data_IF_895826698102
#
_entry.id   IF_895826698102
#
_cell.length_a   1.000
_cell.length_b   1.000
_cell.length_c   1.000
_cell.angle_alpha   90.00
_cell.angle_beta   90.00
_cell.angle_gamma   90.00
#
_symmetry.space_group_name_H-M   'P 1'
#
loop_
_entity.id
_entity.type
_entity.pdbx_description
1 polymer ?
#
# COMPACT_ATOMS: atom_id res chain seq x y z
N UNK A 1 -31.06 45.09 31.62
CA UNK A 1 -31.35 44.42 33.11
C UNK A 1 -31.32 42.68 32.47
N UNK A 2 -30.51 42.04 33.32
CA UNK A 2 -29.93 40.78 33.39
C UNK A 2 -29.40 40.11 31.95
N UNK A 3 -28.29 39.74 32.14
CA UNK A 3 -27.28 38.99 32.67
C UNK A 3 -27.68 38.06 33.42
N UNK A 4 -27.04 36.85 32.36
CA UNK A 4 -26.80 35.10 32.94
C UNK A 4 -25.39 35.08 31.97
N UNK A 5 -24.39 35.20 32.87
CA UNK A 5 -23.10 34.53 32.67
C UNK A 5 -23.60 33.16 33.06
N UNK A 6 -22.97 32.15 33.02
CA UNK A 6 -22.83 30.82 33.49
C UNK A 6 -21.45 30.19 33.03
N UNK A 7 -20.09 30.38 33.81
CA UNK A 7 -19.15 29.76 33.52
C UNK A 7 -18.84 28.66 33.79
N UNK A 8 -18.15 27.75 33.47
CA UNK A 8 -17.12 26.44 33.32
C UNK A 8 -17.63 25.33 34.48
N UNK A 9 -16.71 23.80 34.35
CA UNK A 9 -15.08 23.84 33.92
C UNK A 9 -14.78 22.82 33.21
N UNK A 10 -13.64 22.92 32.82
CA UNK A 10 -12.69 21.59 32.25
C UNK A 10 -12.51 20.62 33.47
N UNK A 11 -12.63 19.96 33.11
CA UNK A 11 -11.85 18.61 33.80
C UNK A 11 -10.67 17.94 32.84
N UNK A 12 -9.44 17.25 33.54
CA UNK A 12 -8.33 17.17 32.69
C UNK A 12 -8.62 15.57 31.96
N UNK A 13 -7.28 14.96 31.60
CA UNK A 13 -6.78 14.19 30.72
C UNK A 13 -6.43 13.59 32.64
N UNK A 14 -6.56 12.13 32.60
CA UNK A 14 -5.71 10.76 33.18
C UNK A 14 -4.88 9.94 32.43
N UNK A 15 -3.89 9.87 32.00
CA UNK A 15 -2.93 8.89 31.81
C UNK A 15 -2.63 8.05 32.84
N UNK A 16 -2.75 6.75 32.72
CA UNK A 16 -2.36 5.42 33.22
C UNK A 16 -1.44 4.56 32.29
N UNK A 17 -0.26 4.17 33.16
CA UNK A 17 0.62 3.20 32.05
C UNK A 17 0.54 2.28 32.30
N UNK A 18 0.51 1.31 31.46
CA UNK A 18 0.82 -0.59 31.24
C UNK A 18 2.21 -0.45 32.39
N UNK A 19 1.40 -2.41 33.07
CA UNK A 19 2.16 -2.68 33.69
C UNK A 19 2.16 -4.62 33.04
N UNK A 20 2.96 -4.59 32.34
CA UNK A 20 3.31 -6.46 31.69
C UNK A 20 3.92 -7.37 32.86
N UNK A 21 3.45 -7.89 33.52
CA UNK A 21 4.09 -9.35 34.18
C UNK A 21 4.98 -9.74 33.33
N UNK A 22 6.22 -10.52 33.86
CA UNK A 22 7.20 -11.22 32.84
C UNK A 22 6.55 -12.59 33.01
N UNK A 23 7.44 -13.40 32.08
CA UNK A 23 7.43 -14.51 32.30
C UNK A 23 9.35 -15.31 31.58
N UNK A 24 9.61 -16.98 32.27
CA UNK A 24 10.87 -16.22 31.97
C UNK A 24 11.96 -17.63 31.37
N UNK A 25 13.33 -17.21 31.26
CA UNK A 25 14.44 -17.99 31.27
C UNK A 25 14.00 -19.39 29.80
N UNK A 26 15.02 -19.71 29.18
CA UNK A 26 15.54 -20.74 28.56
C UNK A 26 16.86 -20.65 27.81
N UNK A 27 18.23 -20.94 28.35
CA UNK A 27 18.85 -22.65 27.94
C UNK A 27 19.63 -22.58 26.55
N UNK A 28 20.52 -21.74 26.77
CA UNK A 28 22.19 -22.76 26.51
C UNK A 28 21.73 -23.39 25.63
N UNK A 29 22.84 -23.10 24.41
CA UNK A 29 23.84 -24.35 24.37
C UNK A 29 24.68 -23.88 22.83
N UNK A 30 25.99 -24.15 22.93
CA UNK A 30 27.61 -23.77 21.96
C UNK A 30 27.44 -24.32 20.81
N UNK A 31 28.43 -24.24 20.15
CA UNK A 31 28.50 -23.82 18.88
C UNK A 31 29.20 -25.20 17.96
N UNK A 32 28.72 -25.22 17.00
CA UNK A 32 29.54 -26.36 15.90
C UNK A 32 29.54 -25.31 14.26
N UNK A 33 31.18 -25.26 14.39
CA UNK A 33 31.98 -25.41 12.91
C UNK A 33 31.84 -26.77 12.31
N UNK A 34 31.52 -26.37 10.38
CA UNK A 34 32.54 -27.10 10.28
C UNK A 34 31.82 -26.74 9.23
N UNK A 35 32.95 -26.78 7.24
CA UNK A 35 32.57 -26.13 6.29
C UNK A 35 32.18 -27.69 5.29
N UNK A 36 31.20 -27.57 4.46
CA UNK A 36 30.57 -28.22 3.54
C UNK A 36 31.03 -27.38 2.15
N UNK A 37 32.47 -28.16 1.25
CA UNK A 37 32.68 -27.98 0.29
C UNK A 37 31.20 -28.60 -0.92
N UNK A 38 30.87 -27.78 -1.64
CA UNK A 38 30.10 -28.91 -2.52
C UNK A 38 30.70 -27.90 -3.73
N UNK A 39 31.27 -29.36 -4.66
CA UNK A 39 32.02 -28.98 -6.00
C UNK A 39 31.54 -28.42 -6.98
N UNK A 40 32.00 -27.50 -7.67
CA UNK A 40 31.96 -27.01 -9.13
C UNK A 40 31.13 -28.06 -10.09
N UNK A 41 30.08 -28.20 -10.24
CA UNK A 41 29.32 -28.90 -11.55
C UNK A 41 28.75 -28.10 -12.92
N UNK A 42 29.62 -27.54 -13.80
CA UNK A 42 29.25 -27.19 -15.28
C UNK A 42 29.76 -29.09 -15.87
N UNK A 43 28.85 -29.43 -16.79
CA UNK A 43 28.24 -28.69 -18.03
C UNK A 43 26.97 -28.76 -18.55
N UNK A 44 26.69 -27.76 -19.22
CA UNK A 44 25.74 -27.86 -20.55
C UNK A 44 24.22 -28.82 -21.04
N UNK A 45 23.44 -28.22 -20.59
CA UNK A 45 22.57 -28.28 -21.79
C UNK A 45 21.10 -27.45 -21.97
N UNK A 46 20.50 -26.90 -22.90
CA UNK A 46 19.34 -25.95 -22.80
C UNK A 46 18.45 -26.80 -23.38
N UNK A 47 17.49 -26.51 -22.39
CA UNK A 47 15.76 -27.20 -22.67
C UNK A 47 15.20 -26.34 -21.83
N UNK A 48 13.80 -25.62 -22.99
CA UNK A 48 13.15 -24.97 -22.43
C UNK A 48 12.15 -25.04 -21.74
N UNK A 49 12.03 -24.54 -20.05
CA UNK A 49 10.79 -23.72 -19.91
C UNK A 49 11.26 -22.71 -18.84
N UNK A 50 10.72 -21.43 -20.18
CA UNK A 50 10.72 -20.29 -19.74
C UNK A 50 10.09 -20.00 -18.11
N UNK A 51 10.34 -20.36 -16.99
CA UNK A 51 9.87 -19.55 -16.34
C UNK A 51 9.19 -18.28 -16.49
N UNK A 52 8.66 -17.87 -16.87
CA UNK A 52 8.17 -16.53 -16.13
C UNK A 52 8.47 -16.21 -15.55
N UNK A 53 9.56 -16.20 -14.26
CA UNK A 53 9.74 -15.20 -13.37
C UNK A 53 9.82 -13.69 -13.42
N UNK A 54 8.57 -13.15 -13.52
CA UNK A 54 8.59 -11.92 -13.45
C UNK A 54 9.48 -11.51 -12.16
N UNK A 55 10.51 -10.78 -12.56
CA UNK A 55 11.57 -10.70 -11.32
C UNK A 55 10.94 -9.55 -10.26
N UNK A 56 10.49 -10.48 -9.27
CA UNK A 56 10.17 -9.52 -8.65
C UNK A 56 10.68 -8.99 -8.06
N UNK A 57 10.98 -7.20 -8.33
CA UNK A 57 11.97 -6.54 -7.85
C UNK A 57 11.77 -6.60 -6.20
N UNK A 58 12.60 -6.33 -5.39
CA UNK A 58 12.87 -6.88 -4.04
C UNK A 58 11.57 -5.79 -3.42
N UNK A 59 11.51 -4.82 -3.96
CA UNK A 59 10.12 -4.24 -3.58
C UNK A 59 9.06 -3.92 -3.30
N UNK A 60 8.59 -4.78 -4.95
CA UNK A 60 7.06 -5.01 -5.26
C UNK A 60 6.18 -5.54 -4.43
N UNK A 61 5.03 -4.59 -4.77
CA UNK A 61 3.79 -4.94 -3.16
C UNK A 61 2.82 -5.88 -3.92
N UNK A 62 3.06 -6.85 -3.69
CA UNK A 62 1.88 -7.74 -4.66
C UNK A 62 1.18 -8.04 -3.92
N UNK A 63 -0.24 -9.16 -4.45
CA UNK A 63 -1.83 -9.48 -3.96
C UNK A 63 -2.71 -8.74 -3.49
N UNK A 64 -2.56 -6.97 -4.72
CA UNK A 64 -3.01 -5.89 -4.14
C UNK A 64 -4.27 -6.37 -6.00
N UNK A 65 -5.56 -5.67 -5.82
CA UNK A 65 -6.44 -5.13 -6.95
C UNK A 65 -6.33 -3.62 -7.41
N UNK A 66 -6.59 -3.69 -8.35
CA UNK A 66 -6.97 -2.49 -8.96
C UNK A 66 -8.45 -2.10 -9.60
N UNK A 67 -9.24 -1.46 -9.05
CA UNK A 67 -10.34 -1.13 -9.06
C UNK A 67 -10.27 0.56 -9.77
N UNK A 68 -11.44 0.83 -10.26
CA UNK A 68 -12.09 2.33 -10.93
C UNK A 68 -12.84 3.21 -9.93
N UNK A 69 -12.76 4.49 -10.31
CA UNK A 69 -13.30 5.04 -9.69
C UNK A 69 -13.81 6.54 -10.57
N UNK A 70 -14.90 7.09 -10.27
CA UNK A 70 -15.35 8.35 -10.87
C UNK A 70 -14.55 9.48 -9.91
N UNK A 71 -13.46 10.34 -10.35
CA UNK A 71 -13.40 11.36 -10.15
C UNK A 71 -14.11 12.88 -10.42
N UNK A 72 -14.27 13.39 -9.46
CA UNK A 72 -14.91 14.81 -10.09
C UNK A 72 -14.88 15.57 -8.71
N UNK A 73 -13.27 15.77 -8.09
CA UNK A 73 -13.82 16.81 -6.94
C UNK A 73 -12.44 16.50 -6.42
N UNK A 74 -12.50 17.09 -4.73
CA UNK A 74 -11.47 17.42 -4.23
C UNK A 74 -11.04 15.83 -3.86
N UNK A 75 -10.02 15.05 -4.14
CA UNK A 75 -9.34 13.73 -3.26
C UNK A 75 -9.08 14.32 -1.87
N UNK A 76 -8.67 13.32 -0.75
CA UNK A 76 -8.61 13.33 0.26
C UNK A 76 -7.13 14.16 0.99
N UNK A 77 -6.19 14.53 -0.42
CA UNK A 77 -4.91 14.87 -0.16
C UNK A 77 -5.31 16.51 -0.40
N UNK A 78 -6.39 16.58 -0.85
CA UNK A 78 -6.91 18.25 -0.75
C UNK A 78 -6.90 18.84 -2.13
N UNK A 79 -6.30 18.27 -3.13
CA UNK A 79 -6.17 18.60 -4.30
C UNK A 79 -7.09 18.28 -5.25
N UNK A 80 -7.56 19.25 -6.29
CA UNK A 80 -9.31 18.33 -6.96
C UNK A 80 -8.36 17.80 -8.24
N UNK A 81 -9.08 16.88 -8.68
CA UNK A 81 -8.65 15.94 -9.99
C UNK A 81 -10.16 15.77 -10.80
N UNK A 82 -9.75 15.52 -12.02
CA UNK A 82 -10.46 15.11 -12.67
C UNK A 82 -10.80 13.39 -12.97
N UNK A 83 -11.32 12.85 -13.75
CA UNK A 83 -11.84 11.85 -13.79
C UNK A 83 -10.62 11.06 -14.69
N UNK A 84 -9.80 11.77 -15.40
CA UNK A 84 -9.03 11.16 -16.83
C UNK A 84 -7.45 11.53 -15.97
N UNK A 85 -6.78 12.16 -15.21
CA UNK A 85 -5.73 12.31 -14.76
C UNK A 85 -5.58 11.42 -14.01
N UNK A 86 -3.89 10.76 -13.73
CA UNK A 86 -3.51 9.87 -13.65
C UNK A 86 -3.36 9.59 -11.93
N UNK A 87 -3.99 10.02 -11.02
CA UNK A 87 -4.17 9.57 -10.17
C UNK A 87 -4.52 8.58 -9.20
N UNK A 88 -4.56 8.04 -8.00
CA UNK A 88 -4.75 6.72 -7.09
C UNK A 88 -5.37 7.14 -5.89
N UNK A 89 -6.23 6.35 -5.32
CA UNK A 89 -6.96 6.15 -4.10
C UNK A 89 -6.02 5.05 -3.46
N UNK A 90 -5.14 5.44 -1.99
CA UNK A 90 -4.67 3.99 -1.48
C UNK A 90 -5.57 3.60 -0.66
N UNK A 91 -5.36 2.43 -0.52
CA UNK A 91 -6.19 1.91 0.73
C UNK A 91 -6.17 1.97 2.18
N UNK A 92 -7.44 2.87 3.32
CA UNK A 92 -7.31 3.28 4.10
C UNK A 92 -5.77 2.72 4.88
N UNK A 93 -5.83 1.32 5.17
CA UNK A 93 -5.07 0.58 5.94
C UNK A 93 -3.33 1.44 5.41
N UNK A 94 -3.03 1.68 4.08
CA UNK A 94 -1.75 2.16 3.81
C UNK A 94 -1.33 3.52 3.75
N UNK A 95 -2.61 4.05 3.47
CA UNK A 95 -3.36 5.81 3.28
C UNK A 95 -3.07 6.68 5.04
N UNK A 96 -3.45 5.62 5.67
CA UNK A 96 -2.92 6.19 7.23
C UNK A 96 -3.17 8.25 7.48
N UNK A 97 -4.48 8.04 6.98
CA UNK A 97 -4.95 9.42 7.70
C UNK A 97 -4.45 10.06 8.71
N UNK A 98 -3.91 11.17 8.65
CA UNK A 98 -3.61 12.12 10.26
C UNK A 98 -5.10 12.63 10.37
N UNK A 99 -4.99 13.73 11.79
CA UNK A 99 -6.47 13.93 12.11
C UNK A 99 -7.62 15.53 11.02
N UNK A 100 -6.26 15.66 10.34
CA UNK A 100 -6.33 17.08 9.41
C UNK A 100 -7.52 16.42 7.87
N UNK A 101 -7.24 15.08 7.84
CA UNK A 101 -7.84 13.81 6.75
C UNK A 101 -6.55 13.85 5.28
N UNK A 102 -5.62 14.12 5.71
CA UNK A 102 -4.53 14.26 5.15
C UNK A 102 -3.37 12.93 5.35
N UNK A 103 -2.58 12.80 4.46
CA UNK A 103 -1.35 11.26 4.44
C UNK A 103 -0.18 11.81 3.77
N UNK A 104 0.91 11.08 4.68
CA UNK A 104 2.23 11.14 4.27
C UNK A 104 2.51 10.87 2.57
N UNK A 105 1.54 10.03 2.49
CA UNK A 105 1.44 9.30 1.04
C UNK A 105 0.94 10.46 0.21
N UNK A 106 0.48 11.51 0.39
CA UNK A 106 -0.16 12.28 -0.66
C UNK A 106 1.11 13.14 -1.70
N UNK A 107 1.12 12.85 -2.56
CA UNK A 107 1.98 13.21 -3.71
C UNK A 107 2.76 12.43 -4.23
N UNK A 108 2.99 11.06 -3.65
CA UNK A 108 3.82 10.19 -3.70
C UNK A 108 3.44 9.74 -4.78
N UNK A 109 4.66 9.04 -5.93
CA UNK A 109 4.11 7.99 -7.24
C UNK A 109 4.37 6.67 -7.20
N UNK A 110 3.45 6.28 -7.51
CA UNK A 110 3.63 4.36 -7.74
C UNK A 110 3.52 4.33 -8.57
N UNK A 111 4.40 2.76 -9.71
CA UNK A 111 4.38 2.16 -10.77
C UNK A 111 2.97 1.12 -10.47
N UNK A 112 2.32 1.05 -11.13
CA UNK A 112 1.18 -0.20 -11.24
C UNK A 112 1.33 -1.22 -12.46
N UNK A 113 1.51 -1.80 -12.34
CA UNK A 113 1.55 -3.05 -13.33
C UNK A 113 0.45 -4.03 -13.02
N UNK A 114 -0.44 -4.36 -14.06
CA UNK A 114 -1.56 -5.35 -14.10
C UNK A 114 -0.81 -6.99 -14.36
N UNK A 115 -0.68 -7.71 -13.29
CA UNK A 115 -0.23 -8.99 -13.34
C UNK A 115 -0.69 -10.38 -14.65
N UNK A 116 -1.85 -9.16 -14.86
CA UNK A 116 -2.64 -10.60 -16.19
C UNK A 116 -1.89 -10.23 -18.03
N UNK A 117 -1.53 -8.95 -17.98
CA UNK A 117 -1.35 -8.45 -19.17
C UNK A 117 -0.14 -7.50 -19.43
N UNK A 118 0.58 -7.40 -17.89
CA UNK A 118 2.06 -6.89 -17.58
C UNK A 118 1.95 -5.39 -18.51
N UNK A 119 0.70 -4.48 -18.41
CA UNK A 119 0.98 -3.12 -18.62
C UNK A 119 1.11 -2.18 -17.49
N UNK A 120 1.37 -1.34 -17.91
CA UNK A 120 2.07 -0.69 -16.53
C UNK A 120 1.36 0.91 -16.25
N UNK A 121 0.99 1.56 -15.30
CA UNK A 121 0.88 3.31 -15.67
C UNK A 121 1.83 3.23 -14.05
N UNK A 122 2.11 4.55 -14.34
CA UNK A 122 2.51 5.59 -13.02
C UNK A 122 1.06 6.61 -12.64
N UNK A 123 1.10 6.69 -11.39
CA UNK A 123 0.26 7.23 -10.92
C UNK A 123 0.77 8.23 -9.24
N UNK A 124 -0.18 9.16 -9.44
CA UNK A 124 0.17 9.95 -8.36
C UNK A 124 -1.18 9.70 -7.11
N UNK A 125 -0.50 9.17 -5.96
CA UNK A 125 -1.43 9.09 -4.90
C UNK A 125 -2.10 10.29 -4.05
N UNK A 126 -3.23 10.26 -4.68
CA UNK A 126 -3.99 11.69 -4.13
C UNK A 126 -5.31 11.19 -3.41
N UNK A 127 -5.46 9.90 -3.32
CA UNK A 127 -7.09 10.18 -2.57
C UNK A 127 -7.10 8.81 -1.50
N UNK A 128 -7.94 8.66 -0.93
CA UNK A 128 -8.45 7.39 0.61
C UNK A 128 -9.17 6.71 -0.18
N UNK A 129 -9.09 5.26 -0.35
CA UNK A 129 -10.28 4.38 -0.77
C UNK A 129 -10.27 3.57 0.18
N UNK A 130 -11.40 3.18 0.86
CA UNK A 130 -12.10 2.81 2.07
C UNK A 130 -12.62 1.56 2.02
N UNK A 131 -12.96 1.47 0.64
CA UNK A 131 -13.71 0.57 0.20
C UNK A 131 -12.85 -0.35 -0.52
N UNK A 132 -11.47 -0.14 -0.28
CA UNK A 132 -10.58 -0.80 -1.46
C UNK A 132 -10.46 -2.72 -0.64
N UNK A 133 -10.31 -3.73 -1.92
CA UNK A 133 -10.64 -5.17 -1.27
C UNK A 133 -9.82 -5.51 -0.51
N UNK A 134 -8.27 -4.93 -0.38
CA UNK A 134 -7.37 -5.39 0.47
C UNK A 134 -6.69 -3.86 0.98
N UNK A 135 -5.73 -4.36 1.68
CA UNK A 135 -4.56 -3.51 2.08
C UNK A 135 -3.58 -2.89 0.93
N UNK A 136 -3.30 -4.13 0.16
CA UNK A 136 -2.40 -3.50 -1.21
C UNK A 136 -3.17 -3.12 -2.52
N UNK A 137 -4.17 -3.40 -2.20
CA UNK A 137 -5.45 -2.71 -3.46
C UNK A 137 -5.40 -0.99 -3.55
N UNK A 138 -5.65 -1.09 -4.66
CA UNK A 138 -5.43 0.89 -5.01
C UNK A 138 -6.73 1.00 -5.87
N UNK A 139 -7.48 2.04 -5.76
CA UNK A 139 -8.62 2.52 -6.49
C UNK A 139 -7.91 3.41 -7.38
N UNK A 140 -8.11 3.81 -9.28
CA UNK A 140 -7.88 4.10 -10.05
C UNK A 140 -8.70 5.11 -10.65
N UNK A 141 -8.34 6.46 -10.92
CA UNK A 141 -9.73 7.17 -11.60
C UNK A 141 -9.61 6.02 -13.12
N UNK A 142 -10.61 6.63 -13.65
CA UNK A 142 -11.05 5.72 -14.80
C UNK A 142 -10.28 6.17 -16.24
N UNK A 143 -9.24 6.88 -16.35
CA UNK A 143 -8.10 7.58 -17.45
C UNK A 143 -6.97 6.69 -16.84
N UNK A 144 -6.93 6.15 -15.45
CA UNK A 144 -5.78 5.87 -15.21
C UNK A 144 -6.00 4.28 -15.22
N UNK A 145 -7.04 3.64 -15.11
CA UNK A 145 -7.79 2.26 -15.23
C UNK A 145 -7.24 1.83 -16.38
N UNK A 146 -8.09 2.55 -17.53
CA UNK A 146 -7.57 2.39 -19.05
C UNK A 146 -6.71 2.09 -19.20
N UNK A 147 -5.69 2.77 -18.61
CA UNK A 147 -3.84 2.92 -19.18
C UNK A 147 -3.63 1.16 -18.85
N UNK A 148 -4.19 -0.03 -17.58
CA UNK A 148 -3.89 -1.50 -17.65
C UNK A 148 -4.90 -2.32 -18.01
N UNK A 149 -6.09 -1.92 -17.83
CA UNK A 149 -7.31 -2.69 -18.33
C UNK A 149 -8.22 -2.17 -18.81
N UNK A 150 -9.26 -2.63 -19.39
CA UNK A 150 -10.44 -2.09 -19.89
C UNK A 150 -11.52 -2.13 -18.87
N UNK A 151 -12.37 -0.76 -18.75
CA UNK A 151 -13.32 -0.24 -17.33
C UNK A 151 -14.32 -1.59 -17.60
N UNK A 152 -14.32 -2.77 -18.30
CA UNK A 152 -15.60 -3.99 -18.12
C UNK A 152 -15.04 -4.92 -17.23
N UNK A 153 -13.54 -5.32 -16.95
CA UNK A 153 -12.92 -6.17 -15.83
C UNK A 153 -13.23 -5.59 -14.90
N UNK A 154 -13.25 -4.26 -14.80
CA UNK A 154 -13.46 -4.08 -13.19
C UNK A 154 -13.36 -4.08 -12.19
N UNK A 155 -12.30 -4.88 -11.93
CA UNK A 155 -10.86 -4.99 -11.26
C UNK A 155 -9.97 -6.35 -11.20
N UNK A 156 -8.49 -5.39 -11.50
CA UNK A 156 -7.68 -6.53 -11.98
C UNK A 156 -6.61 -6.30 -11.24
N UNK A 157 -5.70 -7.96 -10.60
CA UNK A 157 -4.79 -8.09 -9.85
C UNK A 157 -3.27 -6.86 -10.25
N UNK A 158 -2.97 -6.81 -9.26
CA UNK A 158 -1.80 -5.91 -9.70
C UNK A 158 -0.53 -5.90 -8.73
N UNK A 159 0.45 -5.33 -8.99
CA UNK A 159 1.66 -5.01 -8.37
C UNK A 159 2.14 -3.89 -8.25
N UNK A 160 3.01 -2.95 -7.20
CA UNK A 160 2.94 -1.97 -7.70
C UNK A 160 4.23 -1.46 -6.78
N UNK A 161 4.92 -0.48 -6.69
CA UNK A 161 5.84 -0.18 -6.16
C UNK A 161 5.73 1.23 -5.77
N UNK A 162 6.65 2.06 -5.01
CA UNK A 162 6.94 3.40 -4.35
C UNK A 162 8.38 3.93 -5.35
N UNK A 163 7.97 5.12 -6.19
CA UNK A 163 9.42 5.67 -7.00
C UNK A 163 9.41 7.15 -6.23
#
# INVERSE_FOLDING_TARGET
MHLSLALLPLAASTFAQSISTGFPASGESAPVNQPLSFRIANPDTPDASADLGIASTSGDITGGFATFFKQDGIGACGTRFSDNDLIGAMSSQRFQAKPDGTSALCGKQVVITNTKNNKQVTVAIQDECPNCSNRDSIGLTRGAFQMIAELSDGEVPISWHFI
#
